data_IF_191123885878
#
_entry.id   IF_191123885878
#
_cell.length_a   1.000
_cell.length_b   1.000
_cell.length_c   1.000
_cell.angle_alpha   90.00
_cell.angle_beta   90.00
_cell.angle_gamma   90.00
#
_symmetry.space_group_name_H-M   'P 1'
#
loop_
_entity.id
_entity.type
_entity.pdbx_description
1 polymer ?
#
# COMPACT_ATOMS: atom_id res chain seq x y z
N UNK A 1 37.88 -15.05 49.98
CA UNK A 1 37.18 -16.37 49.73
C UNK A 1 36.89 -16.46 48.36
N UNK A 2 37.59 -16.84 47.52
CA UNK A 2 36.84 -17.62 46.04
C UNK A 2 37.61 -19.01 46.35
N UNK A 3 36.85 -20.07 46.01
CA UNK A 3 37.16 -21.17 46.69
C UNK A 3 35.95 -22.03 46.11
N UNK A 4 35.63 -23.03 45.50
CA UNK A 4 34.61 -23.81 44.98
C UNK A 4 33.19 -22.97 44.49
N UNK A 5 33.72 -22.60 43.60
CA UNK A 5 32.41 -22.39 42.53
C UNK A 5 32.61 -23.52 41.01
N UNK A 6 31.38 -24.62 40.95
CA UNK A 6 31.80 -25.85 39.98
C UNK A 6 32.26 -24.60 38.54
N UNK A 7 32.41 -25.61 37.66
CA UNK A 7 32.57 -24.72 36.74
C UNK A 7 31.72 -23.87 35.62
N UNK A 8 30.34 -25.41 35.97
CA UNK A 8 29.13 -24.54 35.91
C UNK A 8 28.24 -23.59 36.50
N UNK A 9 28.77 -23.47 37.52
CA UNK A 9 28.30 -21.72 38.35
C UNK A 9 29.34 -20.64 37.72
N UNK A 10 30.73 -20.90 37.37
CA UNK A 10 31.50 -19.77 36.79
C UNK A 10 30.78 -19.66 35.20
N UNK A 11 30.22 -20.35 34.55
CA UNK A 11 29.62 -20.37 33.31
C UNK A 11 28.45 -19.47 33.88
N UNK A 12 27.92 -19.89 34.18
CA UNK A 12 26.17 -19.32 34.52
C UNK A 12 26.50 -17.80 35.04
N UNK A 13 27.43 -17.89 36.22
CA UNK A 13 27.59 -16.54 36.22
C UNK A 13 28.45 -15.87 34.89
N UNK A 14 28.67 -15.96 34.23
CA UNK A 14 29.59 -15.56 32.54
C UNK A 14 28.08 -14.99 32.30
N UNK A 15 27.10 -16.03 31.65
CA UNK A 15 26.44 -15.87 31.02
C UNK A 15 25.48 -14.85 31.73
N UNK A 16 25.02 -15.05 33.08
CA UNK A 16 24.32 -14.01 33.68
C UNK A 16 24.87 -12.50 33.18
N UNK A 17 26.24 -12.17 33.40
CA UNK A 17 26.90 -11.21 33.38
C UNK A 17 26.57 -10.63 31.80
N UNK A 18 26.77 -11.46 30.67
CA UNK A 18 26.58 -10.82 29.33
C UNK A 18 25.34 -10.37 29.48
N UNK A 19 24.25 -11.64 29.32
CA UNK A 19 22.66 -10.83 30.01
C UNK A 19 22.51 -9.73 30.44
N UNK A 20 23.05 -9.81 31.62
CA UNK A 20 22.64 -7.97 31.96
C UNK A 20 23.41 -6.89 31.28
N UNK A 21 24.63 -6.94 30.89
CA UNK A 21 25.51 -6.04 29.60
C UNK A 21 23.81 -5.31 28.52
N UNK A 22 23.76 -7.23 27.76
CA UNK A 22 23.21 -6.86 26.74
C UNK A 22 21.34 -6.07 27.07
N UNK A 23 20.79 -6.55 28.44
CA UNK A 23 19.63 -5.80 29.13
C UNK A 23 19.95 -4.29 28.99
N UNK A 24 21.46 -3.89 29.73
CA UNK A 24 21.32 -2.69 30.23
C UNK A 24 21.58 -1.35 28.75
N UNK A 25 22.00 -2.40 27.71
CA UNK A 25 22.08 -1.82 26.09
C UNK A 25 20.65 -2.04 25.50
N UNK A 26 20.15 -2.78 25.54
CA UNK A 26 18.44 -2.66 25.14
C UNK A 26 17.62 -1.53 26.16
N UNK A 27 17.94 -1.76 27.60
CA UNK A 27 17.11 -0.76 28.31
C UNK A 27 17.73 0.90 27.52
N UNK A 28 18.91 1.16 27.15
CA UNK A 28 19.34 2.54 26.51
C UNK A 28 19.13 2.83 25.45
N UNK A 29 18.99 1.51 24.57
CA UNK A 29 18.30 2.37 23.18
C UNK A 29 16.72 2.39 23.09
N UNK A 30 16.12 1.44 24.05
CA UNK A 30 14.50 1.93 23.90
C UNK A 30 14.54 2.62 24.76
N UNK A 31 15.00 3.63 25.46
CA UNK A 31 14.45 4.85 25.62
C UNK A 31 14.81 5.79 25.15
N UNK A 32 15.56 5.70 23.75
CA UNK A 32 16.03 6.68 22.74
C UNK A 32 15.25 6.54 21.31
N UNK A 33 14.51 5.40 21.31
CA UNK A 33 13.39 5.06 19.98
C UNK A 33 12.10 5.62 20.73
N UNK A 34 11.36 6.45 19.84
CA UNK A 34 9.96 6.90 19.64
C UNK A 34 9.37 6.59 19.05
N UNK A 35 8.61 5.05 20.04
CA UNK A 35 7.21 4.53 19.03
C UNK A 35 5.63 5.21 18.46
N UNK A 36 5.87 5.39 17.69
CA UNK A 36 4.45 6.46 16.84
C UNK A 36 3.48 4.76 16.41
N UNK A 37 2.48 5.14 16.59
CA UNK A 37 1.13 4.47 16.48
C UNK A 37 0.31 5.24 15.37
N UNK A 38 0.32 4.61 14.22
CA UNK A 38 -0.35 5.56 13.39
C UNK A 38 -2.18 5.13 13.39
N UNK A 39 -3.13 5.61 13.49
CA UNK A 39 -4.57 5.08 13.77
C UNK A 39 -5.09 5.90 12.73
N UNK A 40 -6.33 4.70 12.21
CA UNK A 40 -7.14 5.36 11.28
C UNK A 40 -8.21 4.53 10.85
N UNK A 41 -9.43 4.71 10.21
CA UNK A 41 -10.28 3.64 9.56
C UNK A 41 -9.68 3.47 8.13
N UNK A 42 -10.12 1.84 7.70
CA UNK A 42 -9.57 1.60 6.53
C UNK A 42 -9.20 2.74 5.28
N UNK A 43 -8.07 2.47 4.48
CA UNK A 43 -8.12 2.98 3.58
C UNK A 43 -7.16 4.59 3.38
N UNK A 44 -7.32 5.35 5.01
CA UNK A 44 -7.13 6.50 5.47
C UNK A 44 -5.61 7.17 4.93
N UNK A 45 -4.91 6.31 4.36
CA UNK A 45 -3.77 6.50 3.71
C UNK A 45 -2.44 6.15 5.13
N UNK A 46 -2.89 5.30 5.98
CA UNK A 46 -1.22 4.91 6.68
C UNK A 46 -0.03 4.46 6.19
N UNK A 47 -0.67 3.02 5.06
CA UNK A 47 1.05 2.30 4.99
C UNK A 47 1.30 3.41 3.81
N UNK A 48 0.42 3.94 3.07
CA UNK A 48 1.14 5.16 2.42
C UNK A 48 2.19 6.21 2.88
N UNK A 49 1.85 6.66 4.14
CA UNK A 49 2.53 7.57 4.87
C UNK A 49 3.62 6.75 5.44
N UNK A 50 3.44 5.63 5.65
CA UNK A 50 4.91 4.55 5.89
C UNK A 50 5.87 4.56 4.79
N UNK A 51 5.20 4.11 3.54
CA UNK A 51 5.49 3.70 2.20
C UNK A 51 6.38 4.83 1.72
N UNK A 52 6.18 6.51 1.98
CA UNK A 52 6.51 7.70 2.17
C UNK A 52 8.11 7.55 3.05
N UNK A 53 7.56 7.53 4.59
CA UNK A 53 8.56 7.39 5.60
C UNK A 53 9.68 6.54 5.07
N UNK A 54 9.41 5.69 4.17
CA UNK A 54 10.67 4.88 3.83
C UNK A 54 11.66 5.59 2.49
N UNK A 55 10.78 6.72 1.91
CA UNK A 55 11.51 6.67 0.64
C UNK A 55 12.50 8.19 1.19
N UNK A 56 11.69 9.23 2.30
CA UNK A 56 12.33 9.94 2.64
C UNK A 56 13.20 10.46 3.73
N UNK A 57 13.25 8.89 4.92
CA UNK A 57 14.51 8.99 5.98
C UNK A 57 14.36 7.74 5.74
N UNK A 58 14.44 6.63 4.97
CA UNK A 58 14.91 5.02 4.93
C UNK A 58 15.89 5.09 3.25
N UNK A 59 15.79 4.13 3.94
CA UNK A 59 17.18 4.01 2.06
C UNK A 59 16.14 3.43 1.26
N UNK A 60 14.87 4.11 1.21
CA UNK A 60 14.20 4.25 -0.35
C UNK A 60 13.69 2.76 -0.70
N UNK A 61 13.60 2.54 -1.85
CA UNK A 61 13.41 0.90 -2.65
C UNK A 61 14.34 0.95 -3.35
N UNK A 62 15.12 -0.41 -3.31
CA UNK A 62 15.93 -0.87 -4.07
C UNK A 62 14.71 -1.73 -5.47
N UNK A 63 15.52 -1.86 -6.36
CA UNK A 63 15.04 -2.68 -7.40
C UNK A 63 14.83 -3.84 -7.64
N UNK A 64 15.50 -4.73 -6.32
CA UNK A 64 14.57 -6.03 -5.59
C UNK A 64 13.41 -6.04 -5.05
N UNK A 65 13.50 -4.17 -4.18
CA UNK A 65 12.14 -4.16 -3.65
C UNK A 65 11.29 -4.13 -4.76
N UNK A 66 11.50 -3.58 -5.46
CA UNK A 66 10.48 -2.87 -6.39
C UNK A 66 9.79 -4.38 -7.47
N UNK A 67 10.66 -5.22 -7.90
CA UNK A 67 10.66 -6.60 -8.13
C UNK A 67 9.54 -7.24 -7.44
N UNK A 68 9.22 -6.98 -6.23
CA UNK A 68 8.52 -7.32 -5.47
C UNK A 68 7.09 -7.17 -5.41
N UNK A 69 7.37 -6.35 -5.91
CA UNK A 69 5.66 -5.52 -6.05
C UNK A 69 5.08 -5.44 -7.62
N UNK A 70 6.14 -6.10 -8.41
CA UNK A 70 5.00 -6.62 -9.57
C UNK A 70 3.68 -7.07 -9.53
N UNK A 71 4.21 -8.37 -9.05
CA UNK A 71 2.98 -9.11 -8.57
C UNK A 71 1.38 -8.45 -8.09
N UNK A 72 1.70 -7.53 -7.26
CA UNK A 72 0.91 -7.05 -6.45
C UNK A 72 0.72 -5.87 -7.29
N UNK A 73 1.07 -5.17 -8.11
CA UNK A 73 0.17 -4.31 -9.25
C UNK A 73 -0.45 -4.84 -10.13
N UNK A 74 -0.06 -6.44 -10.89
CA UNK A 74 -1.44 -6.96 -11.39
C UNK A 74 -2.36 -7.81 -10.82
N UNK A 75 -1.96 -8.17 -9.22
CA UNK A 75 -3.39 -8.14 -8.49
C UNK A 75 -4.22 -6.86 -8.30
N UNK A 76 -3.80 -5.81 -7.77
CA UNK A 76 -4.71 -4.62 -8.02
C UNK A 76 -5.51 -3.96 -9.33
N UNK A 77 -4.80 -4.55 -10.47
CA UNK A 77 -5.49 -4.30 -11.70
C UNK A 77 -6.56 -4.90 -11.64
N UNK A 78 -5.99 -6.59 -11.65
CA UNK A 78 -7.37 -7.60 -11.90
C UNK A 78 -8.57 -7.43 -10.60
N UNK A 79 -8.17 -7.21 -9.32
CA UNK A 79 -9.02 -6.53 -8.14
C UNK A 79 -9.86 -5.36 -8.90
N UNK A 80 -9.12 -4.69 -9.37
CA UNK A 80 -10.43 -3.21 -9.78
C UNK A 80 -10.87 -3.74 -10.75
N UNK A 81 -10.86 -4.11 -11.99
CA UNK A 81 -11.65 -4.98 -13.10
C UNK A 81 -12.98 -5.42 -12.79
N UNK A 82 -12.59 -6.49 -11.90
CA UNK A 82 -13.26 -7.52 -11.30
C UNK A 82 -14.32 -7.03 -10.53
N UNK A 83 -13.87 -5.85 -9.50
CA UNK A 83 -15.11 -4.81 -8.59
C UNK A 83 -15.96 -3.96 -9.96
N UNK A 84 -15.41 -3.88 -10.81
CA UNK A 84 -16.08 -3.29 -11.87
C UNK A 84 -17.27 -3.72 -12.82
N UNK A 85 -16.54 -5.35 -12.73
CA UNK A 85 -17.49 -6.10 -13.99
C UNK A 85 -18.88 -5.88 -12.53
N UNK A 86 -18.49 -6.85 -11.31
CA UNK A 86 -19.34 -6.98 -10.60
C UNK A 86 -20.00 -6.13 -9.90
N UNK A 87 -19.92 -4.78 -10.38
CA UNK A 87 -20.51 -3.79 -9.99
C UNK A 87 -21.72 -3.27 -11.23
N UNK A 88 -21.05 -3.48 -12.69
CA UNK A 88 -22.22 -3.30 -13.37
C UNK A 88 -23.40 -3.79 -12.87
N UNK A 89 -23.00 -5.13 -12.63
CA UNK A 89 -24.40 -6.40 -12.46
C UNK A 89 -25.71 -5.99 -11.40
N UNK A 90 -24.45 -5.31 -10.48
CA UNK A 90 -25.20 -4.06 -9.19
C UNK A 90 -26.23 -3.27 -9.33
N UNK A 91 -25.16 -2.34 -10.52
CA UNK A 91 -26.19 -0.99 -11.02
C UNK A 91 -26.71 -0.84 -11.79
N UNK A 92 -26.83 -2.97 -12.31
CA UNK A 92 -27.74 -2.86 -14.20
C UNK A 92 -27.30 -1.81 -15.22
N UNK A 93 -25.31 -1.74 -15.09
CA UNK A 93 -25.24 -1.18 -16.27
C UNK A 93 -24.81 -2.21 -17.40
N UNK A 94 -24.95 -1.98 -18.82
CA UNK A 94 -24.73 -3.11 -20.04
C UNK A 94 -23.57 -2.59 -20.38
N UNK A 95 -22.97 -3.43 -21.09
CA UNK A 95 -21.89 -2.99 -21.88
C UNK A 95 -22.10 -2.19 -23.03
N UNK A 96 -20.93 -1.64 -23.29
CA UNK A 96 -21.34 -0.68 -24.80
C UNK A 96 -21.13 -1.81 -26.06
N UNK A 97 -20.79 -2.89 -25.63
CA UNK A 97 -20.88 -3.72 -26.62
C UNK A 97 -21.16 -4.86 -26.30
N UNK A 98 -22.21 -5.61 -26.87
CA UNK A 98 -22.55 -7.27 -26.52
C UNK A 98 -21.52 -8.44 -26.49
N UNK A 99 -20.80 -8.41 -27.50
CA UNK A 99 -19.21 -8.89 -27.44
C UNK A 99 -18.41 -9.06 -26.29
N UNK A 100 -18.44 -7.85 -25.60
CA UNK A 100 -17.71 -7.08 -24.17
C UNK A 100 -17.72 -8.33 -23.12
N UNK A 101 -18.77 -8.67 -22.72
CA UNK A 101 -19.55 -9.76 -21.81
C UNK A 101 -18.63 -10.87 -22.19
N UNK A 102 -18.55 -11.76 -22.99
CA UNK A 102 -17.36 -12.87 -22.90
C UNK A 102 -16.00 -12.45 -22.42
N UNK A 103 -15.12 -11.66 -22.59
CA UNK A 103 -14.28 -10.47 -21.83
C UNK A 103 -14.40 -10.29 -20.44
N UNK A 104 -15.41 -10.25 -19.76
CA UNK A 104 -15.60 -9.92 -18.75
C UNK A 104 -15.84 -10.77 -17.74
N UNK A 105 -16.58 -12.39 -18.94
CA UNK A 105 -16.30 -13.45 -18.27
C UNK A 105 -14.93 -14.28 -17.89
N UNK A 106 -14.20 -13.74 -19.00
CA UNK A 106 -12.80 -13.91 -18.97
C UNK A 106 -11.95 -13.44 -17.88
N UNK A 107 -11.95 -12.39 -17.79
CA UNK A 107 -11.16 -11.22 -16.60
C UNK A 107 -11.98 -11.70 -15.23
N UNK A 108 -13.05 -12.51 -15.06
CA UNK A 108 -13.65 -12.67 -14.00
C UNK A 108 -12.95 -14.44 -13.18
N UNK A 109 -13.05 -15.15 -14.51
CA UNK A 109 -12.64 -16.62 -14.20
C UNK A 109 -11.23 -16.58 -13.73
N UNK A 110 -10.28 -15.90 -13.52
CA UNK A 110 -8.96 -16.07 -12.81
C UNK A 110 -9.13 -15.27 -11.60
N UNK A 111 -8.20 -16.08 -10.74
CA UNK A 111 -8.70 -15.92 -9.13
C UNK A 111 -6.88 -14.70 -9.52
N UNK A 112 -7.61 -13.44 -9.22
CA UNK A 112 -6.66 -12.52 -8.92
C UNK A 112 -5.60 -12.42 -7.91
N UNK A 113 -5.68 -13.43 -6.52
CA UNK A 113 -5.00 -13.60 -5.41
C UNK A 113 -3.26 -14.39 -5.99
N UNK A 114 -3.87 -15.49 -7.33
CA UNK A 114 -2.52 -16.34 -7.98
C UNK A 114 -2.23 -16.04 -8.70
N UNK A 115 -2.55 -14.26 -9.67
CA UNK A 115 -1.57 -13.99 -10.63
C UNK A 115 -0.16 -13.49 -10.30
N UNK A 116 0.48 -13.99 -11.48
CA UNK A 116 1.85 -13.72 -11.64
C UNK A 116 2.25 -12.78 -12.63
N UNK A 117 1.70 -13.11 -14.00
CA UNK A 117 1.68 -12.15 -15.16
C UNK A 117 0.91 -11.83 -15.67
N UNK A 118 1.32 -10.44 -16.63
CA UNK A 118 -0.18 -9.60 -17.36
C UNK A 118 0.22 -9.96 -18.42
N UNK A 119 -0.33 -10.26 -19.28
CA UNK A 119 -0.17 -11.05 -20.91
C UNK A 119 -1.73 -11.48 -21.48
N UNK A 120 -1.34 -11.22 -22.45
CA UNK A 120 -2.51 -11.98 -23.11
C UNK A 120 -3.09 -13.50 -22.82
N UNK A 121 -4.33 -13.51 -23.06
CA UNK A 121 -5.29 -12.65 -23.19
C UNK A 121 -5.99 -12.10 -22.43
N UNK A 122 -4.99 -11.42 -21.30
CA UNK A 122 -5.73 -11.23 -20.12
C UNK A 122 -5.78 -9.17 -20.50
N UNK A 123 -4.56 -8.92 -20.95
CA UNK A 123 -3.73 -7.73 -21.19
C UNK A 123 -4.93 -7.12 -22.21
N UNK A 124 -5.37 -8.00 -23.26
CA UNK A 124 -6.12 -7.23 -24.26
C UNK A 124 -7.81 -7.18 -23.64
N UNK A 125 -8.25 -8.32 -23.11
CA UNK A 125 -9.47 -8.09 -22.50
C UNK A 125 -9.51 -6.93 -21.38
N UNK A 126 -8.40 -6.83 -20.18
CA UNK A 126 -9.19 -5.51 -19.55
C UNK A 126 -8.73 -4.39 -20.75
N UNK A 127 -8.04 -4.39 -21.39
CA UNK A 127 -7.47 -2.97 -22.48
C UNK A 127 -9.04 -2.66 -22.66
N UNK A 128 -9.41 -3.27 -23.71
CA UNK A 128 -10.61 -3.52 -24.38
C UNK A 128 -11.57 -3.07 -23.60
N UNK A 129 -12.16 -3.17 -22.29
CA UNK A 129 -13.05 -3.39 -20.94
C UNK A 129 -12.95 -2.22 -20.35
N UNK A 130 -11.62 -1.69 -20.30
CA UNK A 130 -11.55 -0.74 -19.89
C UNK A 130 -11.50 0.80 -21.08
N UNK A 131 -11.94 0.63 -22.31
CA UNK A 131 -12.32 1.87 -23.03
C UNK A 131 -13.72 1.37 -23.18
N UNK A 132 -14.67 0.52 -22.62
CA UNK A 132 -16.45 0.26 -22.85
C UNK A 132 -16.85 1.12 -22.26
N UNK A 133 -17.90 1.76 -22.67
CA UNK A 133 -19.00 2.70 -22.39
C UNK A 133 -19.39 2.29 -21.46
N UNK A 134 -20.14 1.50 -21.17
CA UNK A 134 -20.81 0.36 -19.62
C UNK A 134 -19.31 0.34 -18.59
N UNK A 135 -18.13 0.21 -18.61
CA UNK A 135 -17.37 -0.01 -17.83
C UNK A 135 -16.85 1.93 -17.32
N UNK A 136 -16.79 2.18 -18.19
CA UNK A 136 -16.32 4.06 -17.74
C UNK A 136 -17.40 4.46 -17.00
N UNK A 137 -18.96 4.14 -17.52
CA UNK A 137 -20.01 4.45 -16.51
C UNK A 137 -20.28 4.38 -15.06
N UNK A 138 -20.01 2.79 -15.27
CA UNK A 138 -19.18 2.22 -13.84
C UNK A 138 -18.38 2.73 -12.99
N UNK A 139 -17.25 3.30 -13.34
CA UNK A 139 -16.38 3.95 -12.96
C UNK A 139 -16.46 5.34 -12.39
N UNK A 140 -17.25 5.77 -13.37
CA UNK A 140 -17.95 7.60 -12.79
C UNK A 140 -19.16 7.38 -11.93
N UNK A 141 -19.31 5.81 -11.69
CA UNK A 141 -20.14 6.17 -10.08
C UNK A 141 -19.77 4.93 -9.31
N UNK A 142 -18.14 5.05 -9.70
CA UNK A 142 -17.42 4.46 -8.11
C UNK A 142 -17.67 4.81 -6.69
N UNK A 143 -18.20 5.94 -6.57
CA UNK A 143 -18.79 6.07 -4.78
C UNK A 143 -19.71 5.34 -4.07
N UNK A 144 -20.47 4.45 -5.30
CA UNK A 144 -21.69 3.21 -5.01
C UNK A 144 -21.19 1.78 -4.80
N UNK A 145 -19.91 1.97 -5.18
CA UNK A 145 -19.34 0.11 -4.31
C UNK A 145 -17.83 0.61 -4.34
N UNK A 146 -17.45 -0.42 -3.83
CA UNK A 146 -16.13 -0.56 -3.06
C UNK A 146 -15.09 -0.40 -4.08
N UNK A 147 -14.49 0.51 -4.40
CA UNK A 147 -13.27 0.21 -5.59
C UNK A 147 -11.69 0.77 -5.67
N UNK A 148 -10.44 0.99 -5.42
CA UNK A 148 -9.64 1.12 -5.16
C UNK A 148 -8.95 2.29 -5.62
N UNK A 149 -8.76 3.35 -5.15
CA UNK A 149 -8.89 4.99 -5.44
C UNK A 149 -7.49 4.68 -6.99
N UNK A 150 -6.82 3.56 -6.60
CA UNK A 150 -5.37 3.83 -7.64
C UNK A 150 -5.71 2.94 -9.04
N UNK A 151 -7.39 2.38 -9.14
CA UNK A 151 -7.78 1.77 -10.18
C UNK A 151 -7.38 2.57 -11.46
N UNK A 152 -7.71 3.98 -11.47
CA UNK A 152 -7.65 4.23 -13.20
C UNK A 152 -6.25 5.02 -13.38
N UNK A 153 -5.65 4.89 -12.64
CA UNK A 153 -4.15 5.35 -12.35
C UNK A 153 -3.45 4.05 -13.31
N UNK A 154 -3.24 3.08 -12.89
CA UNK A 154 -2.95 1.68 -13.56
C UNK A 154 -3.76 1.39 -14.90
N UNK A 155 -5.44 1.38 -14.74
CA UNK A 155 -5.90 1.12 -16.27
C UNK A 155 -5.40 2.57 -17.51
N UNK A 156 -5.30 3.35 -17.15
CA UNK A 156 -4.66 4.60 -17.87
C UNK A 156 -3.16 4.09 -19.07
N UNK A 157 -3.00 3.26 -18.08
CA UNK A 157 -1.25 3.15 -18.53
C UNK A 157 -0.78 1.63 -18.30
N UNK A 158 -1.61 1.02 -18.93
CA UNK A 158 -1.44 -0.79 -18.85
C UNK A 158 -0.07 -1.10 -20.11
N UNK A 159 -0.18 -0.51 -20.47
CA UNK A 159 1.12 -0.41 -21.83
C UNK A 159 2.67 -0.13 -21.10
N UNK A 160 2.89 0.24 -19.96
CA UNK A 160 3.80 0.59 -19.71
C UNK A 160 3.61 -0.63 -18.39
N UNK A 161 2.83 -0.83 -17.71
CA UNK A 161 2.90 -2.40 -16.53
C UNK A 161 2.93 -3.82 -17.60
N UNK A 162 2.81 -3.70 -18.53
CA UNK A 162 2.46 -5.20 -19.55
C UNK A 162 4.60 -5.14 -20.69
N UNK A 163 4.61 -3.84 -20.14
CA UNK A 163 6.39 -4.38 -20.69
C UNK A 163 7.33 -5.37 -20.15
N UNK A 164 7.93 -6.37 -20.95
CA UNK A 164 8.77 -7.40 -20.32
C UNK A 164 9.85 -7.34 -18.74
N UNK A 165 9.86 -5.86 -19.58
CA UNK A 165 10.81 -5.42 -18.48
C UNK A 165 10.31 -4.36 -17.40
N UNK A 166 9.10 -4.46 -16.60
CA UNK A 166 8.50 -3.62 -16.46
C UNK A 166 9.30 -3.16 -14.96
N UNK A 167 9.68 -2.42 -14.35
CA UNK A 167 9.98 -1.99 -12.75
C UNK A 167 9.03 -1.34 -12.10
N UNK A 168 8.46 -1.56 -11.35
CA UNK A 168 7.68 -0.82 -10.62
C UNK A 168 8.17 1.03 -10.41
N UNK A 169 7.75 2.13 -10.93
CA UNK A 169 8.00 3.35 -9.78
C UNK A 169 7.77 3.35 -8.58
N UNK A 170 8.10 4.10 -7.93
CA UNK A 170 7.89 4.62 -6.30
C UNK A 170 6.17 4.80 -6.62
N UNK A 171 5.65 5.35 -7.32
CA UNK A 171 4.60 5.91 -7.67
C UNK A 171 3.52 5.01 -7.33
N UNK A 172 3.85 4.17 -8.33
CA UNK A 172 3.12 2.69 -8.36
C UNK A 172 2.98 2.22 -7.28
N UNK A 173 4.42 1.86 -6.44
CA UNK A 173 4.20 1.24 -4.95
C UNK A 173 3.77 2.17 -3.92
N UNK A 174 3.20 3.15 -3.88
CA UNK A 174 3.06 4.38 -3.27
C UNK A 174 1.32 3.95 -3.40
N UNK A 175 0.83 3.29 -4.30
CA UNK A 175 -0.36 3.52 -4.87
C UNK A 175 -0.95 2.08 -4.82
N UNK A 176 -0.18 0.94 -5.00
CA UNK A 176 -0.27 -0.52 -4.95
C UNK A 176 -1.19 -0.75 -3.43
N UNK A 177 -2.37 -1.33 -3.19
CA UNK A 177 -2.98 -1.96 -2.17
C UNK A 177 -2.18 -3.02 -1.63
N UNK A 178 -1.76 -2.84 -0.34
CA UNK A 178 -1.65 -4.53 0.04
C UNK A 178 -1.98 -4.50 1.09
N UNK A 179 -2.81 -5.68 1.50
CA UNK A 179 -3.84 -6.40 2.77
C UNK A 179 -2.33 -5.89 3.78
N UNK A 180 -2.86 -5.34 5.02
CA UNK A 180 -1.98 -5.24 6.25
C UNK A 180 -2.79 -6.11 7.15
N UNK A 181 -2.05 -6.87 7.43
CA UNK A 181 -2.60 -7.62 8.54
C UNK A 181 -1.89 -7.52 9.70
N UNK A 182 -2.97 -7.65 10.84
CA UNK A 182 -2.04 -7.56 12.16
C UNK A 182 -1.06 -6.09 12.64
N UNK A 183 -0.17 -5.98 13.12
CA UNK A 183 0.39 -4.75 13.37
C UNK A 183 1.65 -5.24 12.70
N UNK A 184 2.21 -3.80 12.08
CA UNK A 184 3.37 -3.81 11.26
C UNK A 184 4.03 -2.65 11.53
N UNK A 185 5.33 -2.77 12.13
CA UNK A 185 6.91 -1.84 12.67
C UNK A 185 7.72 -1.89 11.75
N UNK A 186 7.75 -0.23 11.27
CA UNK A 186 9.05 0.19 10.43
C UNK A 186 9.40 1.10 11.11
N UNK A 187 10.87 0.46 11.28
CA UNK A 187 11.65 1.24 12.21
C UNK A 187 12.27 2.49 10.95
N UNK A 188 12.52 3.32 11.31
CA UNK A 188 13.61 4.65 10.46
C UNK A 188 13.81 5.14 11.88
N UNK A 189 15.35 5.95 11.37
CA UNK A 189 16.10 6.68 12.06
C UNK A 189 15.68 8.41 11.15
N UNK A 190 15.38 9.00 12.38
CA UNK A 190 15.27 10.68 11.57
C UNK A 190 16.64 11.26 12.52
N UNK A 191 17.55 11.68 11.32
CA UNK A 191 18.63 12.48 12.11
C UNK A 191 18.91 13.43 12.92
N UNK A 192 17.35 14.54 13.44
CA UNK A 192 17.27 14.84 14.25
C UNK A 192 16.21 15.76 14.26
N UNK A 193 15.21 15.48 15.38
CA UNK A 193 14.15 15.33 16.51
C UNK A 193 13.93 16.93 16.85
N UNK A 194 13.22 17.59 16.13
CA UNK A 194 12.26 18.26 16.78
C UNK A 194 10.74 18.87 16.35
N UNK A 195 9.89 18.35 16.32
CA UNK A 195 9.11 18.74 16.27
C UNK A 195 7.82 19.48 17.07
N UNK A 196 7.65 20.87 16.44
CA UNK A 196 6.78 21.94 17.17
C UNK A 196 5.83 21.67 15.79
N UNK A 197 4.44 21.61 16.43
CA UNK A 197 2.63 21.89 16.06
C UNK A 197 2.68 22.50 16.33
N UNK A 198 2.18 23.35 14.93
CA UNK A 198 1.00 24.34 15.57
C UNK A 198 -0.01 24.66 14.41
N UNK A 199 -1.14 24.47 14.85
CA UNK A 199 -2.70 23.80 14.01
C UNK A 199 -3.44 25.68 14.23
N UNK A 200 -3.29 26.09 13.36
CA UNK A 200 -3.78 27.40 13.69
C UNK A 200 -5.22 27.32 12.49
N UNK A 201 -6.36 27.39 13.01
CA UNK A 201 -7.92 27.20 12.42
C UNK A 201 -7.99 28.76 12.07
N UNK A 202 -7.51 28.77 10.78
CA UNK A 202 -8.31 30.23 10.35
C UNK A 202 -9.47 30.13 10.34
N UNK A 203 -10.57 30.35 11.66
CA UNK A 203 -11.88 30.41 11.05
C UNK A 203 -12.39 31.42 9.58
N UNK A 204 -12.86 30.61 8.76
CA UNK A 204 -13.74 31.07 7.78
C UNK A 204 -14.11 32.70 8.33
N UNK A 205 -13.87 33.77 7.38
CA UNK A 205 -14.38 34.78 7.54
C UNK A 205 -14.17 35.42 5.69
N UNK A 206 -14.98 34.70 4.94
CA UNK A 206 -15.25 35.13 3.36
C UNK A 206 -16.48 34.36 3.49
N UNK A 207 -17.41 34.44 3.45
CA UNK A 207 -19.22 34.59 3.58
C UNK A 207 -19.43 35.79 3.95
N UNK A 208 -19.11 36.93 3.78
CA UNK A 208 -20.28 38.77 3.93
C UNK A 208 -19.29 39.57 3.40
N UNK A 209 -19.37 39.64 2.04
CA UNK A 209 -19.46 41.19 1.36
C UNK A 209 -19.05 40.39 0.04
N UNK A 210 -19.87 40.09 -0.78
CA UNK A 210 -20.44 40.42 -1.87
C UNK A 210 -21.75 40.34 -2.37
N UNK A 211 -22.17 41.06 -1.11
CA UNK A 211 -23.64 41.80 -1.58
C UNK A 211 -23.00 43.12 -1.36
N UNK A 212 -23.39 44.30 -2.28
CA UNK A 212 -22.94 46.35 -2.03
C UNK A 212 -21.54 45.79 -2.80
N UNK A 213 -21.07 45.45 -3.91
CA UNK A 213 -20.62 46.54 -4.97
C UNK A 213 -21.74 46.04 -6.06
#
# INVERSE_FOLDING_TARGET
MECCLSEEAKEQKRINQEIERQLRRDKRDARRELKLLLLGTGESGKSTFIKQMRIIHGSGYSDEDKRGYIKLVYQNIFMAMQSMIKAMDMLKISYGKDEHGELGELVMSIDYETVTSFEDPYLSAIKTLWADTGIQECYDRRREYQLTDSAKYYLMDLDRVAQPDYLPTEQDILRVRVPTTGIIEYPFDLEEIRFRYSIQILFRKMCLLIAYM
#
